data_IF_046850629187
#
_entry.id   IF_046850629187
#
_cell.length_a   1.000
_cell.length_b   1.000
_cell.length_c   1.000
_cell.angle_alpha   90.00
_cell.angle_beta   90.00
_cell.angle_gamma   90.00
#
_symmetry.space_group_name_H-M   'P 1'
#
loop_
_entity.id
_entity.type
_entity.pdbx_description
1 polymer ?
#
# COMPACT_ATOMS: atom_id res chain seq x y z
N UNK A 1 13.45 -9.54 28.19
CA UNK A 1 13.65 -7.63 29.10
C UNK A 1 15.10 -7.74 29.16
N UNK A 2 15.64 -8.91 29.50
CA UNK A 2 16.97 -8.70 29.43
C UNK A 2 18.18 -8.18 28.47
N UNK A 3 17.78 -8.77 27.26
CA UNK A 3 18.67 -8.32 26.03
C UNK A 3 18.64 -7.15 25.62
N UNK A 4 17.26 -6.58 26.37
CA UNK A 4 17.01 -4.99 26.02
C UNK A 4 18.15 -3.92 26.81
N UNK A 5 18.10 -4.56 28.07
CA UNK A 5 18.68 -3.50 29.03
C UNK A 5 20.13 -3.70 28.80
N UNK A 6 20.93 -5.09 28.22
CA UNK A 6 21.80 -5.31 27.82
C UNK A 6 22.30 -4.51 26.56
N UNK A 7 21.25 -4.24 25.11
CA UNK A 7 21.30 -3.42 24.79
C UNK A 7 21.66 -1.68 24.68
N UNK A 8 20.69 -1.37 25.59
CA UNK A 8 21.09 0.17 26.07
C UNK A 8 22.10 0.28 26.86
N UNK A 9 22.49 -1.35 27.61
CA UNK A 9 24.15 -0.46 28.57
C UNK A 9 25.02 -0.90 27.59
N UNK A 10 25.43 -1.63 26.56
CA UNK A 10 26.29 -1.54 25.38
C UNK A 10 26.68 -0.34 24.55
N UNK A 11 24.91 -0.05 23.82
CA UNK A 11 25.36 1.77 23.49
C UNK A 11 25.74 2.47 24.08
N UNK A 12 25.20 2.46 25.62
CA UNK A 12 25.63 3.75 26.34
C UNK A 12 27.35 3.60 26.62
N UNK A 13 27.95 2.83 26.77
CA UNK A 13 29.37 2.38 26.81
C UNK A 13 30.51 3.02 25.59
N UNK A 14 29.51 1.96 24.03
CA UNK A 14 29.98 2.73 22.88
C UNK A 14 29.97 4.18 22.80
N UNK A 15 29.09 4.91 22.97
CA UNK A 15 28.79 6.39 22.91
C UNK A 15 29.39 6.89 24.11
N UNK A 16 30.08 6.40 24.85
CA UNK A 16 30.85 6.95 26.19
C UNK A 16 32.66 6.68 25.75
N UNK A 17 32.80 6.04 24.99
CA UNK A 17 34.42 5.51 24.80
C UNK A 17 34.33 6.18 23.78
N UNK A 18 33.49 6.39 22.89
CA UNK A 18 33.44 7.08 21.63
C UNK A 18 34.02 8.68 21.39
N UNK A 19 35.15 9.49 21.16
CA UNK A 19 35.33 10.58 21.21
C UNK A 19 33.88 11.61 20.75
N UNK A 20 33.95 13.39 20.69
CA UNK A 20 33.10 13.74 20.31
C UNK A 20 32.92 14.06 18.93
N UNK A 21 34.05 14.30 18.44
CA UNK A 21 34.35 15.03 16.75
C UNK A 21 34.36 13.41 16.15
N UNK A 22 34.39 11.72 16.36
CA UNK A 22 34.51 10.58 15.94
C UNK A 22 33.60 10.60 14.75
N UNK A 23 33.58 10.48 13.53
CA UNK A 23 32.71 9.68 12.80
C UNK A 23 32.02 9.04 13.09
N UNK A 24 31.77 7.48 13.87
CA UNK A 24 30.74 6.71 13.67
C UNK A 24 30.07 6.94 15.29
N UNK A 25 30.48 8.18 16.16
CA UNK A 25 29.91 8.29 16.99
C UNK A 25 28.26 8.37 16.91
N UNK A 26 27.82 8.87 15.46
CA UNK A 26 26.14 9.03 15.39
C UNK A 26 25.93 8.05 15.14
N UNK A 27 26.72 6.96 14.58
CA UNK A 27 26.08 5.40 14.69
C UNK A 27 25.34 4.78 15.95
N UNK A 28 26.15 5.63 16.83
CA UNK A 28 26.12 4.66 18.09
C UNK A 28 24.96 5.22 18.48
N UNK A 29 25.02 6.82 18.95
CA UNK A 29 24.04 7.59 19.40
C UNK A 29 22.73 6.81 18.68
N UNK A 30 22.66 6.84 17.12
CA UNK A 30 21.39 6.25 16.41
C UNK A 30 20.98 5.10 16.88
N UNK A 31 21.90 4.18 17.22
CA UNK A 31 21.73 2.66 18.22
C UNK A 31 21.08 2.85 19.35
N UNK A 32 21.88 3.65 20.15
CA UNK A 32 21.32 4.33 21.55
C UNK A 32 19.86 4.70 21.40
N UNK A 33 19.46 5.35 20.49
CA UNK A 33 18.25 5.90 20.52
C UNK A 33 17.31 4.87 20.02
N UNK A 34 17.44 4.11 19.12
CA UNK A 34 16.53 3.17 19.03
C UNK A 34 16.26 2.27 20.16
N UNK A 35 17.48 1.58 20.79
CA UNK A 35 17.07 0.65 21.87
C UNK A 35 16.39 1.30 22.56
N UNK A 36 16.53 2.62 23.63
CA UNK A 36 15.63 3.23 24.14
C UNK A 36 14.37 3.60 24.21
N UNK A 37 14.16 3.85 22.80
CA UNK A 37 12.74 3.37 21.81
C UNK A 37 11.71 2.69 21.96
N UNK A 38 12.55 1.15 22.08
CA UNK A 38 12.28 0.00 22.65
C UNK A 38 12.12 -0.37 23.77
N UNK A 39 12.40 0.32 24.35
CA UNK A 39 12.23 0.54 26.13
C UNK A 39 11.04 0.70 26.21
N UNK A 40 11.02 1.98 26.20
CA UNK A 40 9.62 2.93 26.30
C UNK A 40 8.78 2.47 25.70
N UNK A 41 8.68 1.82 24.19
CA UNK A 41 7.73 0.92 23.55
C UNK A 41 6.79 -0.58 24.53
N UNK A 42 8.28 -1.21 25.40
CA UNK A 42 7.58 -2.53 26.49
C UNK A 42 7.03 -1.50 27.96
N UNK A 43 7.78 -0.60 28.28
CA UNK A 43 7.96 -0.16 29.65
C UNK A 43 6.75 1.27 30.11
N UNK A 44 6.53 1.68 28.87
CA UNK A 44 5.99 3.25 29.44
C UNK A 44 6.62 3.85 29.90
N UNK A 45 7.81 3.83 29.93
CA UNK A 45 8.71 4.87 30.58
C UNK A 45 9.10 6.20 29.92
N UNK A 46 8.73 7.18 30.22
CA UNK A 46 8.89 8.64 29.04
C UNK A 46 9.71 9.26 29.53
N UNK A 47 11.13 8.80 30.61
CA UNK A 47 12.32 9.36 30.46
C UNK A 47 13.09 8.31 29.01
N UNK A 48 13.01 7.09 28.98
CA UNK A 48 13.53 6.57 27.60
C UNK A 48 13.41 7.12 26.55
N UNK A 49 12.21 7.38 26.25
CA UNK A 49 11.43 8.27 25.39
C UNK A 49 11.84 9.47 25.00
N UNK A 50 11.98 10.69 26.11
CA UNK A 50 12.84 12.07 26.39
C UNK A 50 14.62 11.59 25.57
N UNK A 51 15.13 10.51 26.37
CA UNK A 51 16.52 10.62 26.23
C UNK A 51 17.02 9.63 24.50
N UNK A 52 15.43 9.00 23.92
CA UNK A 52 15.28 8.84 22.74
C UNK A 52 15.74 10.10 21.76
N UNK A 53 15.03 10.92 21.75
CA UNK A 53 14.71 12.43 21.17
C UNK A 53 15.65 12.31 21.50
N UNK A 54 16.69 13.06 22.72
CA UNK A 54 17.96 14.01 22.58
C UNK A 54 19.07 13.30 21.60
N UNK A 55 19.41 11.72 22.23
CA UNK A 55 20.40 11.09 21.49
C UNK A 55 20.21 10.91 19.90
N UNK A 56 18.86 10.98 19.54
CA UNK A 56 18.83 10.84 17.88
C UNK A 56 18.99 12.24 17.91
N UNK A 57 18.40 13.13 18.07
CA UNK A 57 18.74 14.24 17.98
C UNK A 57 20.33 14.57 17.72
N UNK A 58 21.22 14.51 18.41
CA UNK A 58 22.49 14.44 18.58
C UNK A 58 23.02 13.76 17.02
N UNK A 59 22.81 12.76 17.05
CA UNK A 59 23.37 11.71 15.80
C UNK A 59 22.40 12.25 14.58
N UNK A 60 21.28 13.21 14.32
CA UNK A 60 21.62 14.08 13.47
C UNK A 60 22.00 15.49 13.04
N UNK A 61 22.26 15.92 13.87
CA UNK A 61 23.14 17.03 14.33
C UNK A 61 24.76 16.52 13.58
N UNK A 62 25.22 15.50 14.03
CA UNK A 62 26.61 15.08 13.94
C UNK A 62 26.83 14.29 12.31
N UNK A 63 25.81 14.25 11.98
CA UNK A 63 25.71 13.78 10.26
C UNK A 63 25.62 14.49 9.33
N UNK A 64 26.85 14.65 8.53
CA UNK A 64 27.05 15.77 7.09
C UNK A 64 25.50 15.41 6.26
N UNK A 65 25.35 16.46 5.92
CA UNK A 65 24.18 16.71 4.87
C UNK A 65 24.10 15.69 3.86
N UNK A 66 25.27 15.40 3.54
CA UNK A 66 25.76 14.72 2.15
C UNK A 66 25.67 12.75 2.55
N UNK A 67 25.49 12.64 4.12
CA UNK A 67 25.53 11.32 4.50
C UNK A 67 24.40 10.20 4.09
N UNK A 68 24.66 9.02 3.55
CA UNK A 68 23.36 8.35 3.32
C UNK A 68 22.60 7.81 4.61
N UNK A 69 23.38 7.98 5.58
CA UNK A 69 22.16 7.33 7.08
C UNK A 69 21.17 8.43 7.80
N UNK A 70 22.03 9.51 6.88
CA UNK A 70 21.07 10.80 7.51
C UNK A 70 19.36 10.51 7.49
N UNK A 71 19.40 9.76 6.20
CA UNK A 71 17.64 8.99 6.50
C UNK A 71 17.21 8.45 7.22
N UNK A 72 17.94 7.70 7.95
CA UNK A 72 17.46 6.47 8.57
C UNK A 72 17.81 7.15 10.17
N UNK A 73 18.40 8.12 10.41
CA UNK A 73 18.97 9.20 11.60
C UNK A 73 17.57 9.85 11.99
N UNK A 74 17.08 10.67 10.76
CA UNK A 74 16.04 11.73 10.86
C UNK A 74 14.58 10.22 10.65
N UNK A 75 14.52 9.36 10.18
CA UNK A 75 13.64 8.43 10.15
C UNK A 75 13.33 8.46 11.66
N UNK A 76 14.21 7.57 12.78
CA UNK A 76 14.07 7.05 13.80
C UNK A 76 14.07 8.41 14.66
N UNK A 77 14.59 9.59 14.83
CA UNK A 77 14.41 10.72 15.31
C UNK A 77 12.39 11.13 14.98
N UNK A 78 12.15 11.09 13.94
CA UNK A 78 10.77 11.34 13.25
C UNK A 78 9.80 10.38 13.92
N UNK A 79 10.23 9.17 14.51
CA UNK A 79 9.13 8.06 14.57
C UNK A 79 9.53 8.56 16.39
N UNK A 80 10.38 8.97 17.34
CA UNK A 80 10.55 8.88 18.57
C UNK A 80 9.83 10.34 19.06
N UNK A 81 9.96 11.11 18.05
CA UNK A 81 9.20 12.58 18.08
C UNK A 81 7.56 12.42 17.93
N UNK A 82 6.91 11.15 17.25
CA UNK A 82 5.60 10.92 17.02
C UNK A 82 5.27 10.30 18.33
N UNK A 83 6.13 9.28 18.70
CA UNK A 83 5.60 8.52 20.30
C UNK A 83 5.57 9.61 21.14
N UNK A 84 6.55 10.07 21.17
CA UNK A 84 6.06 11.51 22.24
C UNK A 84 4.82 12.09 22.34
N UNK A 85 4.47 12.75 21.00
CA UNK A 85 3.26 12.96 20.60
C UNK A 85 2.06 12.64 20.93
N UNK A 86 2.24 11.09 20.25
CA UNK A 86 0.99 9.82 20.81
C UNK A 86 0.87 9.82 22.58
N UNK A 87 1.89 10.25 23.43
CA UNK A 87 2.11 10.72 24.91
C UNK A 87 1.44 11.49 25.23
N UNK A 88 2.17 12.57 24.83
CA UNK A 88 1.67 14.27 25.25
C UNK A 88 0.80 15.26 24.84
N UNK A 89 0.60 14.57 23.32
CA UNK A 89 -0.66 15.50 22.76
C UNK A 89 -0.12 16.77 22.20
N UNK A 90 1.06 17.14 22.68
CA UNK A 90 1.93 17.89 22.06
C UNK A 90 2.13 18.24 20.83
N UNK A 91 1.62 19.09 20.24
CA UNK A 91 1.54 19.56 18.78
C UNK A 91 2.60 20.18 18.01
N UNK A 92 3.52 20.42 18.61
CA UNK A 92 4.90 20.88 18.54
C UNK A 92 6.00 19.63 18.13
N UNK A 93 5.76 18.22 18.96
CA UNK A 93 6.39 17.13 18.71
C UNK A 93 6.12 16.53 17.12
N UNK A 94 4.09 16.54 16.65
CA UNK A 94 3.70 16.33 15.95
C UNK A 94 4.12 17.44 14.24
N UNK A 95 4.45 18.52 14.89
CA UNK A 95 5.31 19.50 13.48
C UNK A 95 6.91 18.88 13.68
N UNK A 96 7.35 18.96 14.22
CA UNK A 96 8.93 18.47 14.22
C UNK A 96 9.54 17.23 13.95
N UNK A 97 8.57 16.07 14.27
CA UNK A 97 8.29 14.38 13.70
C UNK A 97 8.03 14.64 11.67
N UNK A 98 6.96 15.73 11.35
CA UNK A 98 6.69 15.86 9.93
C UNK A 98 7.63 16.09 9.36
N UNK A 99 8.41 17.38 9.68
CA UNK A 99 9.46 17.87 9.20
C UNK A 99 11.10 17.40 9.16
N UNK A 100 11.37 15.86 10.32
CA UNK A 100 12.23 15.46 10.35
C UNK A 100 11.86 14.09 8.95
N UNK A 101 10.91 13.61 9.28
CA UNK A 101 10.62 12.71 8.35
C UNK A 101 10.72 13.17 6.76
N UNK A 102 10.27 14.82 6.67
CA UNK A 102 10.33 15.22 5.60
C UNK A 102 11.40 15.03 4.89
N UNK A 103 12.53 15.77 5.67
CA UNK A 103 14.12 15.73 5.78
C UNK A 103 15.10 14.32 5.15
N UNK A 104 14.02 13.36 5.59
CA UNK A 104 14.66 11.68 5.36
C UNK A 104 14.13 11.61 3.60
N UNK A 105 13.04 12.20 3.40
CA UNK A 105 12.08 12.28 2.09
C UNK A 105 13.65 12.83 0.92
N UNK A 106 13.96 13.80 1.71
CA UNK A 106 14.18 14.97 0.49
C UNK A 106 16.31 14.68 0.43
N UNK A 107 16.47 13.99 1.49
CA UNK A 107 18.16 13.27 1.45
C UNK A 107 17.88 12.45 0.31
N UNK A 108 18.27 13.17 -0.64
CA UNK A 108 19.21 12.11 -2.30
C UNK A 108 20.07 11.07 -2.01
N UNK A 109 21.07 11.25 -1.24
CA UNK A 109 21.87 10.17 -0.84
C UNK A 109 21.64 8.51 -0.37
N UNK A 110 20.45 9.06 0.32
CA UNK A 110 19.75 7.92 0.82
C UNK A 110 18.90 6.90 -0.16
N UNK A 111 18.73 5.56 0.14
CA UNK A 111 18.13 4.61 -0.32
C UNK A 111 17.15 4.95 -1.04
N UNK A 112 16.70 4.43 -1.92
CA UNK A 112 14.80 5.32 -2.11
C UNK A 112 13.72 4.32 -1.52
N UNK A 113 13.91 3.44 -0.86
CA UNK A 113 13.47 2.25 0.10
C UNK A 113 13.05 3.09 1.11
N UNK A 114 14.67 3.59 2.15
CA UNK A 114 14.78 4.37 3.30
C UNK A 114 13.61 5.97 2.99
N UNK A 115 13.68 6.14 1.96
CA UNK A 115 13.14 7.74 1.50
C UNK A 115 11.58 7.60 1.74
N UNK A 116 11.12 6.35 0.98
CA UNK A 116 9.59 5.33 0.70
C UNK A 116 9.36 5.70 2.30
N UNK A 117 9.87 4.81 3.09
CA UNK A 117 9.32 4.00 4.57
C UNK A 117 9.59 5.66 5.52
N UNK A 118 10.01 6.96 4.98
CA UNK A 118 10.47 7.66 5.78
C UNK A 118 8.96 8.76 5.62
N UNK A 119 8.77 8.83 4.32
CA UNK A 119 7.59 9.95 3.51
C UNK A 119 5.79 8.97 3.73
N UNK A 120 5.97 7.61 3.61
CA UNK A 120 4.70 6.36 4.12
C UNK A 120 4.06 7.05 5.16
N UNK A 121 5.19 7.18 6.71
CA UNK A 121 5.18 7.49 8.06
C UNK A 121 4.93 8.95 7.85
N UNK A 122 5.57 9.95 7.01
CA UNK A 122 5.21 11.61 7.12
C UNK A 122 3.75 11.71 6.35
N UNK A 123 3.01 11.02 5.67
CA UNK A 123 1.73 11.03 5.00
C UNK A 123 0.59 11.46 6.15
N UNK A 124 0.67 10.07 7.00
CA UNK A 124 -0.09 9.87 7.94
C UNK A 124 -0.06 11.40 8.89
N UNK A 125 1.13 11.95 9.21
CA UNK A 125 1.41 12.45 10.50
C UNK A 125 0.99 14.21 9.51
N UNK A 126 1.30 14.32 8.74
CA UNK A 126 0.55 15.81 7.67
C UNK A 126 -0.89 15.67 7.39
N UNK A 127 -1.48 15.14 6.88
CA UNK A 127 -3.22 14.10 7.46
C UNK A 127 -3.72 14.83 8.49
N UNK A 128 -2.92 14.26 9.63
CA UNK A 128 -3.05 14.77 11.16
C UNK A 128 -2.94 16.73 11.26
N UNK A 129 -1.90 17.26 10.73
CA UNK A 129 -2.03 18.20 10.95
C UNK A 129 -2.63 19.51 9.74
N UNK A 130 -4.08 18.53 9.04
CA UNK A 130 -4.38 19.59 8.65
C UNK A 130 -3.50 19.89 6.66
N UNK A 131 -2.27 19.23 6.41
CA UNK A 131 -1.89 19.65 5.70
C UNK A 131 -1.76 18.89 4.50
N UNK A 132 -2.92 18.91 4.01
CA UNK A 132 -3.07 18.42 3.03
C UNK A 132 -2.62 18.14 1.49
N UNK A 133 -2.68 19.28 0.94
CA UNK A 133 -1.64 19.78 -0.34
C UNK A 133 -0.43 19.33 -0.52
N UNK A 134 0.39 19.17 0.79
CA UNK A 134 1.76 18.54 0.98
C UNK A 134 1.71 17.23 1.43
N UNK A 135 0.89 16.36 2.01
CA UNK A 135 0.53 15.67 1.97
C UNK A 135 -0.02 14.70 0.14
N UNK A 136 -0.21 15.39 -0.44
CA UNK A 136 -1.04 14.66 -1.56
C UNK A 136 0.51 14.73 -2.46
N UNK A 137 0.78 15.69 -2.36
CA UNK A 137 2.41 16.12 -3.39
C UNK A 137 3.31 14.93 -2.96
N UNK A 138 3.37 14.45 -1.42
CA UNK A 138 4.16 13.40 -0.78
C UNK A 138 3.79 12.00 -1.33
N UNK A 139 2.42 12.01 -1.22
CA UNK A 139 1.92 10.50 -1.66
C UNK A 139 1.81 10.19 -2.98
N UNK A 140 1.82 11.19 -4.08
CA UNK A 140 1.93 11.27 -5.35
C UNK A 140 3.97 11.47 -5.95
N UNK A 141 4.43 11.99 -5.33
CA UNK A 141 6.08 11.13 -5.25
C UNK A 141 5.98 9.92 -5.16
N UNK A 142 5.73 9.80 -3.86
CA UNK A 142 6.13 7.76 -3.47
C UNK A 142 5.60 7.08 -4.26
N UNK A 143 4.06 7.54 -4.93
CA UNK A 143 3.73 6.20 -5.91
C UNK A 143 4.81 6.35 -6.77
N UNK A 144 4.91 7.31 -7.72
CA UNK A 144 6.10 7.30 -8.76
C UNK A 144 7.54 7.08 -8.40
N UNK A 145 7.71 6.78 -7.47
CA UNK A 145 9.34 6.96 -7.35
C UNK A 145 9.10 4.42 -6.40
N UNK A 146 7.94 4.77 -6.45
CA UNK A 146 8.13 3.07 -6.35
C UNK A 146 8.32 2.09 -7.45
N UNK A 147 8.54 2.13 -8.52
CA UNK A 147 8.70 1.15 -9.97
C UNK A 147 10.40 0.83 -9.66
N UNK A 148 10.94 1.99 -9.08
CA UNK A 148 12.49 2.10 -8.97
C UNK A 148 12.87 0.89 -7.51
N UNK A 149 11.91 0.97 -6.59
CA UNK A 149 12.56 -0.24 -5.41
C UNK A 149 12.76 -1.51 -6.23
N UNK A 150 13.76 -2.28 -5.94
CA UNK A 150 13.48 -3.82 -6.02
C UNK A 150 13.03 -4.79 -4.71
N UNK A 151 12.38 -5.76 -4.95
CA UNK A 151 12.28 -6.71 -4.43
C UNK A 151 12.58 -7.96 -4.76
N UNK A 152 12.90 -8.48 -6.10
CA UNK A 152 12.64 -9.44 -6.49
C UNK A 152 14.29 -10.34 -6.39
N UNK A 153 15.04 -9.72 -5.90
CA UNK A 153 15.91 -10.75 -5.53
C UNK A 153 16.26 -11.27 -3.90
N UNK A 154 15.07 -10.53 -3.04
CA UNK A 154 14.89 -10.75 -1.44
C UNK A 154 14.34 -12.08 -1.50
N UNK A 155 14.62 -12.89 -0.16
CA UNK A 155 13.91 -13.65 -0.26
C UNK A 155 12.23 -13.72 0.11
N UNK A 156 10.99 -14.34 0.26
CA UNK A 156 9.74 -14.26 -0.02
C UNK A 156 9.48 -13.02 1.48
N UNK A 157 9.99 -13.70 2.57
CA UNK A 157 9.62 -13.10 3.57
C UNK A 157 9.66 -11.25 3.48
N UNK A 158 11.28 -10.76 3.32
CA UNK A 158 11.87 -9.80 3.09
C UNK A 158 11.19 -8.86 2.07
N UNK A 159 10.75 -9.93 0.56
CA UNK A 159 9.61 -8.70 -0.17
C UNK A 159 7.99 -8.42 0.67
N UNK A 160 7.70 -9.42 1.39
CA UNK A 160 6.55 -9.35 2.25
C UNK A 160 6.95 -7.83 3.60
N UNK A 161 8.38 -7.67 3.66
CA UNK A 161 8.66 -6.43 4.78
C UNK A 161 8.79 -4.99 4.04
N UNK A 162 9.12 -5.22 3.21
CA UNK A 162 9.28 -4.27 1.65
C UNK A 162 7.56 -3.68 1.15
N UNK A 163 6.73 -4.77 0.81
CA UNK A 163 5.71 -4.22 0.69
C UNK A 163 5.13 -3.48 1.73
N UNK A 164 5.21 -4.21 2.67
CA UNK A 164 4.61 -3.76 4.17
C UNK A 164 4.71 -2.25 4.26
N UNK A 165 5.99 -1.86 4.14
CA UNK A 165 6.09 -0.51 4.19
C UNK A 165 5.55 0.39 3.57
N UNK A 166 5.24 0.39 2.43
CA UNK A 166 4.58 0.96 1.50
C UNK A 166 3.07 0.78 1.63
N UNK A 167 2.17 -0.05 2.04
CA UNK A 167 1.10 -0.95 2.24
C UNK A 167 0.80 0.18 2.92
N UNK A 168 -0.93 0.90 2.46
CA UNK A 168 -2.12 1.78 3.18
C UNK A 168 -0.85 2.65 2.27
N UNK A 169 -0.09 3.39 1.45
CA UNK A 169 0.19 4.59 1.37
C UNK A 169 -0.86 5.23 0.03
N UNK A 170 -1.21 4.28 -1.11
CA UNK A 170 -2.04 4.62 -2.25
C UNK A 170 -3.47 4.91 -1.13
N UNK A 171 -3.78 3.99 -0.21
CA UNK A 171 -4.87 4.17 0.41
C UNK A 171 -5.43 5.73 1.09
N UNK A 172 -4.46 5.67 1.59
CA UNK A 172 -4.03 7.27 2.17
C UNK A 172 -4.13 8.65 1.25
N UNK A 173 -3.44 8.22 0.09
CA UNK A 173 -3.31 9.17 -0.87
C UNK A 173 -5.06 9.61 -1.75
N UNK A 174 -5.52 8.08 -1.92
CA UNK A 174 -6.80 7.92 -1.93
C UNK A 174 -7.81 8.54 -1.23
N UNK A 175 -7.61 8.53 0.20
CA UNK A 175 -8.01 9.32 0.96
C UNK A 175 -8.53 10.64 0.86
N UNK A 176 -7.11 11.48 0.57
CA UNK A 176 -6.66 12.60 0.70
C UNK A 176 -7.54 13.32 -0.59
N UNK A 177 -6.80 12.95 -1.57
CA UNK A 177 -7.30 13.14 -2.93
C UNK A 177 -9.27 13.15 -3.12
N UNK A 178 -9.80 12.44 -2.59
CA UNK A 178 -11.46 12.28 -2.40
C UNK A 178 -11.36 13.59 -1.65
N UNK A 179 -11.15 14.10 -0.49
CA UNK A 179 -11.24 14.81 0.54
C UNK A 179 -11.03 16.30 -0.48
N UNK A 180 -10.28 16.33 -1.40
CA UNK A 180 -10.04 17.88 -2.13
C UNK A 180 -10.79 17.64 -3.62
N UNK A 181 -12.17 16.65 -3.30
CA UNK A 181 -13.04 16.09 -4.48
C UNK A 181 -12.27 15.88 -5.97
N UNK A 182 -11.06 14.99 -5.98
CA UNK A 182 -10.45 14.83 -7.23
C UNK A 182 -10.82 12.63 -7.52
N UNK A 183 -11.96 12.48 -7.62
CA UNK A 183 -12.46 11.21 -7.65
C UNK A 183 -11.50 10.19 -8.79
N UNK A 184 -11.13 11.16 -9.75
CA UNK A 184 -10.52 10.36 -11.12
C UNK A 184 -9.15 10.03 -10.67
N UNK A 185 -8.79 11.41 -10.07
CA UNK A 185 -6.73 10.71 -9.59
C UNK A 185 -6.77 10.00 -8.58
N UNK A 186 -7.55 10.24 -7.58
CA UNK A 186 -7.44 9.25 -6.36
C UNK A 186 -7.80 7.62 -7.08
N UNK A 187 -9.07 7.47 -8.26
CA UNK A 187 -8.65 5.99 -8.78
C UNK A 187 -7.32 5.75 -9.65
N UNK A 188 -7.08 6.96 -10.29
CA UNK A 188 -5.65 6.02 -11.03
C UNK A 188 -4.26 5.90 -10.32
N UNK A 189 -4.00 6.86 -9.19
CA UNK A 189 -3.38 6.54 -7.84
C UNK A 189 -3.60 5.44 -7.33
N UNK A 190 -4.85 4.88 -7.31
CA UNK A 190 -4.65 3.73 -6.00
C UNK A 190 -4.46 2.92 -7.28
N UNK A 191 -4.69 2.51 -8.50
CA UNK A 191 -4.91 1.46 -9.45
C UNK A 191 -3.36 1.35 -9.62
N UNK A 192 -2.20 2.52 -9.90
CA UNK A 192 -0.82 2.47 -10.10
C UNK A 192 -0.32 1.92 -8.92
N UNK A 193 -0.97 2.47 -7.54
CA UNK A 193 0.03 1.94 -6.44
C UNK A 193 -0.02 0.00 -6.20
N UNK A 194 -1.42 -0.21 -6.83
CA UNK A 194 -2.08 -2.19 -6.99
C UNK A 194 -0.73 -2.25 -8.35
N UNK A 195 -0.75 -1.63 -9.37
CA UNK A 195 -0.02 -2.43 -10.63
C UNK A 195 1.66 -2.41 -9.80
N UNK A 196 2.55 -1.42 -9.39
CA UNK A 196 3.27 -2.08 -8.85
C UNK A 196 3.54 -3.15 -8.00
N UNK A 197 2.67 -2.90 -6.84
CA UNK A 197 2.59 -4.11 -6.25
C UNK A 197 2.83 -5.33 -6.58
N UNK A 198 1.69 -5.79 -7.78
CA UNK A 198 1.31 -7.06 -8.79
C UNK A 198 3.02 -6.87 -9.52
N UNK A 199 3.27 -6.08 -9.86
CA UNK A 199 4.77 -5.82 -11.07
C UNK A 199 6.05 -6.61 -10.03
N UNK A 200 5.91 -6.03 -8.91
CA UNK A 200 7.18 -6.54 -8.29
C UNK A 200 7.29 -7.68 -7.77
N UNK A 201 6.04 -8.69 -8.03
CA UNK A 201 6.09 -9.99 -7.78
C UNK A 201 5.98 -10.73 -9.38
N UNK A 202 6.06 -10.18 -9.60
CA UNK A 202 6.43 -10.58 -11.11
C UNK A 202 7.79 -10.09 -11.93
N UNK A 203 8.88 -11.17 -12.57
CA UNK A 203 9.77 -10.59 -12.95
C UNK A 203 10.01 -9.66 -13.77
N UNK A 204 11.20 -8.91 -14.14
CA UNK A 204 11.33 -8.23 -15.33
C UNK A 204 12.68 -7.96 -15.67
N UNK A 205 13.04 -7.99 -16.73
CA UNK A 205 14.18 -7.21 -17.49
C UNK A 205 15.64 -6.37 -17.00
N UNK A 206 14.86 -5.32 -16.56
CA UNK A 206 15.56 -4.27 -15.85
C UNK A 206 16.09 -4.16 -14.44
N UNK A 207 16.20 -5.42 -13.91
CA UNK A 207 16.25 -6.58 -12.46
C UNK A 207 17.53 -5.61 -11.72
N UNK A 208 18.91 -5.74 -12.43
CA UNK A 208 20.08 -5.07 -12.44
C UNK A 208 20.42 -3.74 -12.30
N UNK A 209 19.45 -2.70 -12.33
CA UNK A 209 20.03 -1.40 -12.35
C UNK A 209 19.29 -1.08 -11.13
N UNK A 210 17.44 -2.03 -10.78
CA UNK A 210 16.95 -1.79 -9.50
C UNK A 210 17.87 -2.27 -8.20
N UNK A 211 18.57 -3.28 -8.81
CA UNK A 211 19.51 -3.69 -7.36
C UNK A 211 20.78 -2.54 -6.91
N UNK A 212 21.32 -1.92 -7.96
CA UNK A 212 22.16 -1.36 -7.44
C UNK A 212 21.90 0.03 -7.35
N UNK A 213 20.28 0.39 -7.44
CA UNK A 213 19.82 1.60 -7.04
C UNK A 213 19.56 1.18 -5.48
N UNK A 214 19.03 0.27 -4.98
CA UNK A 214 18.68 -0.02 -3.52
C UNK A 214 19.91 -0.46 -2.75
N UNK A 215 21.20 -1.22 -3.56
CA UNK A 215 22.08 -1.94 -2.51
C UNK A 215 22.36 -1.48 -1.42
N UNK A 216 22.48 -2.20 -0.15
CA UNK A 216 22.91 -1.76 1.05
C UNK A 216 24.29 -0.82 0.80
N UNK A 217 24.23 -0.14 1.40
CA UNK A 217 26.00 0.80 1.50
C UNK A 217 26.61 0.29 2.80
N UNK A 218 27.35 -0.85 2.83
CA UNK A 218 28.43 -1.40 3.90
C UNK A 218 29.89 -0.63 2.99
N UNK A 219 30.79 0.52 4.00
CA UNK A 219 32.01 0.18 3.75
C UNK A 219 32.13 1.15 5.58
N UNK A 220 32.79 1.11 5.75
CA UNK A 220 33.73 1.38 6.94
C UNK A 220 35.04 2.52 6.55
N UNK A 221 34.70 2.67 5.06
CA UNK A 221 35.95 3.80 4.85
C UNK A 221 35.33 4.49 3.40
N UNK A 222 35.63 5.89 3.74
CA UNK A 222 35.17 7.18 3.16
C UNK A 222 35.65 7.03 1.47
N UNK A 223 36.43 5.93 0.60
CA UNK A 223 36.54 6.58 -0.35
C UNK A 223 35.34 5.35 -1.11
N UNK A 224 35.21 4.13 -0.69
CA UNK A 224 35.03 3.26 -1.25
C UNK A 224 33.39 3.83 -1.18
N UNK A 225 32.85 4.29 0.24
CA UNK A 225 31.24 4.69 0.41
C UNK A 225 31.08 5.70 -0.55
N UNK A 226 31.77 6.76 -0.98
CA UNK A 226 31.67 7.68 -2.27
C UNK A 226 31.26 7.23 -3.51
N UNK A 227 32.44 6.09 -4.16
CA UNK A 227 32.13 5.12 -4.65
C UNK A 227 30.56 4.80 -5.18
N UNK A 228 30.00 4.01 -4.09
CA UNK A 228 29.20 3.11 -4.13
C UNK A 228 27.84 4.25 -4.39
N UNK A 229 28.08 5.68 -3.36
CA UNK A 229 27.10 6.58 -3.62
C UNK A 229 27.35 7.13 -5.26
N UNK A 230 27.78 7.36 -6.04
CA UNK A 230 28.09 7.76 -7.37
C UNK A 230 27.27 6.74 -8.66
N UNK A 231 27.89 5.41 -8.15
CA UNK A 231 27.29 4.48 -8.86
C UNK A 231 25.39 4.43 -8.48
N UNK A 232 25.59 4.73 -7.50
CA UNK A 232 23.95 4.40 -7.21
C UNK A 232 22.85 5.74 -7.78
N UNK A 233 23.43 6.90 -8.02
CA UNK A 233 23.12 7.99 -8.42
C UNK A 233 23.15 7.70 -10.37
N UNK A 234 24.23 7.31 -10.20
CA UNK A 234 23.97 6.79 -11.58
C UNK A 234 22.72 5.98 -12.28
N UNK A 235 22.81 4.79 -11.66
CA UNK A 235 22.16 3.58 -12.04
C UNK A 235 20.29 3.80 -11.86
N UNK A 236 20.27 4.50 -10.92
CA UNK A 236 18.63 5.34 -10.55
C UNK A 236 18.79 6.03 -12.18
N UNK A 237 19.94 7.17 -12.95
CA UNK A 237 19.55 7.87 -14.23
C UNK A 237 19.21 6.90 -15.17
N UNK A 238 20.28 5.59 -15.37
CA UNK A 238 20.24 5.07 -16.19
C UNK A 238 18.94 3.96 -16.27
N UNK A 239 18.41 3.84 -15.37
CA UNK A 239 17.54 3.24 -14.84
C UNK A 239 16.32 4.36 -15.73
N UNK A 240 15.71 5.26 -15.37
CA UNK A 240 15.17 6.34 -15.97
C UNK A 240 14.96 6.36 -17.55
N UNK A 241 16.40 6.44 -18.05
CA UNK A 241 16.93 6.69 -19.50
C UNK A 241 16.23 5.28 -20.17
N UNK A 242 16.12 4.05 -19.24
CA UNK A 242 16.30 3.12 -20.24
C UNK A 242 14.64 2.86 -20.16
N UNK A 243 13.93 3.71 -18.63
CA UNK A 243 12.13 3.17 -18.87
C UNK A 243 11.67 4.42 -20.11
N UNK A 244 12.57 5.41 -20.22
CA UNK A 244 12.60 6.76 -21.34
C UNK A 244 12.36 6.04 -23.22
N UNK A 245 13.56 5.23 -22.88
CA UNK A 245 13.72 4.79 -24.51
C UNK A 245 12.47 3.55 -24.42
N UNK A 246 12.19 2.87 -23.82
CA UNK A 246 11.21 1.99 -24.10
C UNK A 246 10.00 2.39 -24.28
N UNK A 247 9.63 3.77 -23.44
CA UNK A 247 8.52 4.39 -23.97
C UNK A 247 8.63 5.10 -25.20
N UNK A 248 10.04 5.26 -26.36
CA UNK A 248 10.13 5.84 -26.91
C UNK A 248 9.29 4.38 -28.32
N UNK A 249 9.43 3.30 -27.92
CA UNK A 249 8.48 2.31 -28.59
C UNK A 249 7.70 2.30 -28.98
N UNK A 250 7.05 2.13 -30.21
CA UNK A 250 5.81 2.19 -30.75
C UNK A 250 4.92 0.99 -29.74
N UNK A 251 3.88 1.33 -29.36
CA UNK A 251 3.06 0.41 -28.77
C UNK A 251 3.66 0.23 -27.23
N UNK A 252 4.63 0.51 -26.69
CA UNK A 252 5.23 0.98 -25.22
C UNK A 252 5.29 2.01 -24.77
N UNK A 253 4.69 3.05 -24.99
CA UNK A 253 4.68 4.73 -25.24
C UNK A 253 4.39 4.61 -23.55
N UNK A 254 3.38 3.88 -22.88
CA UNK A 254 2.98 3.12 -21.41
C UNK A 254 3.33 2.18 -20.70
N UNK A 255 4.70 1.87 -21.27
CA UNK A 255 5.06 0.95 -20.30
C UNK A 255 5.65 1.57 -18.78
N UNK A 256 5.12 0.78 -17.84
CA UNK A 256 5.04 0.95 -16.82
C UNK A 256 3.95 2.00 -15.91
N UNK A 257 2.58 2.36 -16.87
CA UNK A 257 2.29 3.31 -16.84
C UNK A 257 0.63 2.42 -16.41
N UNK A 258 -0.13 2.79 -15.21
CA UNK A 258 -1.63 2.49 -15.36
C UNK A 258 -2.32 2.90 -16.15
N UNK A 259 -3.43 2.23 -15.95
CA UNK A 259 -4.89 2.64 -17.37
C UNK A 259 -5.09 3.85 -17.28
N UNK A 260 -5.49 4.60 -18.24
CA UNK A 260 -5.80 6.07 -18.05
C UNK A 260 -7.72 5.89 -17.14
N UNK A 261 -7.77 7.00 -16.92
CA UNK A 261 -9.85 7.09 -16.56
C UNK A 261 -10.39 6.43 -17.17
N UNK A 262 -10.58 7.24 -18.43
CA UNK A 262 -11.31 6.56 -19.52
C UNK A 262 -11.18 4.86 -19.64
N UNK A 263 -10.08 4.24 -19.96
CA UNK A 263 -9.91 2.85 -20.31
C UNK A 263 -10.47 1.82 -19.00
N UNK A 264 -10.42 2.73 -17.44
CA UNK A 264 -10.91 1.92 -16.45
C UNK A 264 -12.47 2.38 -16.68
N UNK A 265 -12.98 3.51 -17.28
CA UNK A 265 -14.48 3.71 -16.99
C UNK A 265 -15.13 2.31 -18.42
N UNK A 266 -14.19 2.10 -19.50
CA UNK A 266 -14.27 1.00 -20.55
C UNK A 266 -14.77 -0.34 -19.70
N UNK A 267 -13.66 -0.21 -19.19
CA UNK A 267 -13.97 -1.70 -18.58
C UNK A 267 -15.10 -1.61 -17.04
N UNK A 268 -15.95 -0.34 -17.36
CA UNK A 268 -16.84 -0.60 -16.38
C UNK A 268 -18.18 -0.71 -17.09
N UNK A 269 -17.95 -1.39 -18.81
CA UNK A 269 -19.14 -1.23 -19.55
C UNK A 269 -20.59 -2.30 -18.90
N UNK A 270 -19.90 -3.55 -18.71
CA UNK A 270 -21.07 -4.56 -17.96
C UNK A 270 -21.10 -4.13 -16.52
N UNK A 271 -21.21 -3.30 -15.75
CA UNK A 271 -21.50 -2.97 -14.63
C UNK A 271 -20.73 -2.26 -14.08
N UNK A 272 -21.22 -1.40 -12.89
CA UNK A 272 -20.37 -0.86 -12.38
C UNK A 272 -19.47 -1.10 -11.53
N UNK A 273 -17.72 -0.77 -11.41
CA UNK A 273 -16.86 -1.17 -10.16
C UNK A 273 -17.32 -0.51 -9.61
N UNK A 274 -16.95 -1.28 -8.50
CA UNK A 274 -17.06 -0.56 -6.99
C UNK A 274 -16.00 -0.86 -6.21
N UNK A 275 -15.13 0.27 -5.68
CA UNK A 275 -13.72 0.64 -5.53
C UNK A 275 -13.95 1.17 -3.77
N UNK A 276 -13.83 0.33 -2.96
CA UNK A 276 -13.75 -0.02 -1.73
C UNK A 276 -12.20 0.75 -0.88
N UNK A 277 -12.47 2.01 -0.39
CA UNK A 277 -11.00 2.08 0.53
C UNK A 277 -11.35 2.57 1.41
N UNK A 278 -10.16 1.76 2.08
CA UNK A 278 -10.33 2.12 3.92
C UNK A 278 -9.16 2.46 4.22
N UNK A 279 -9.12 4.02 4.57
CA UNK A 279 -7.86 4.36 5.20
C UNK A 279 -8.32 5.00 6.89
N UNK A 280 -6.73 5.61 7.18
CA UNK A 280 -7.11 5.59 8.58
C UNK A 280 -7.68 7.57 8.79
N UNK A 281 -8.11 8.12 7.39
CA UNK A 281 -8.57 9.36 7.52
C UNK A 281 -9.82 9.41 7.40
N UNK A 282 -10.41 8.59 6.21
CA UNK A 282 -11.31 8.20 5.94
C UNK A 282 -11.69 7.18 4.93
N UNK A 283 -13.08 6.59 4.80
CA UNK A 283 -13.26 4.99 4.23
C UNK A 283 -14.29 6.10 3.10
N UNK A 284 -14.06 5.18 1.50
CA UNK A 284 -14.92 5.68 0.85
C UNK A 284 -15.40 4.86 -0.35
N UNK A 285 -16.45 4.94 -1.01
CA UNK A 285 -16.58 4.20 -1.79
C UNK A 285 -16.47 5.16 -3.64
N UNK A 286 -15.72 4.29 -4.02
CA UNK A 286 -15.72 5.04 -5.78
C UNK A 286 -16.42 4.26 -6.84
N UNK A 287 -17.37 4.53 -7.19
CA UNK A 287 -17.95 4.31 -8.50
C UNK A 287 -17.50 4.49 -9.93
N UNK A 288 -17.14 3.56 -10.82
CA UNK A 288 -16.67 3.62 -11.92
C UNK A 288 -17.35 3.13 -12.53
N UNK A 289 -17.96 3.93 -13.15
CA UNK A 289 -19.20 3.44 -14.93
C UNK A 289 -18.41 4.14 -16.21
N UNK A 290 -19.36 3.72 -17.40
CA UNK A 290 -19.28 4.28 -18.24
C UNK A 290 -19.57 6.08 -18.61
N UNK A 291 -19.83 6.21 -17.59
CA UNK A 291 -20.38 7.66 -17.82
C UNK A 291 -19.50 8.73 -16.92
N UNK A 292 -18.97 8.43 -15.60
CA UNK A 292 -18.48 8.77 -14.68
C UNK A 292 -17.39 8.23 -13.69
N UNK A 293 -16.54 8.95 -12.81
CA UNK A 293 -16.17 8.33 -11.82
C UNK A 293 -16.40 8.97 -10.51
N UNK A 294 -17.46 8.61 -9.74
CA UNK A 294 -18.00 9.38 -8.76
C UNK A 294 -17.31 9.02 -7.34
N UNK A 295 -17.42 9.89 -6.39
CA UNK A 295 -16.80 9.07 -4.85
C UNK A 295 -17.96 9.53 -4.28
N UNK A 296 -17.78 8.43 -3.46
CA UNK A 296 -18.76 8.64 -1.75
C UNK A 296 -18.44 8.32 -0.79
N UNK A 297 -18.37 9.36 0.68
CA UNK A 297 -18.42 8.95 2.12
C UNK A 297 -18.96 7.78 2.50
N UNK A 298 -18.10 7.18 3.32
CA UNK A 298 -18.96 6.10 3.64
C UNK A 298 -19.08 6.54 5.27
N UNK A 299 -20.25 6.61 5.83
CA UNK A 299 -20.55 7.02 7.22
C UNK A 299 -20.44 5.64 7.80
N UNK A 300 -19.74 5.43 8.95
CA UNK A 300 -19.39 4.43 9.93
C UNK A 300 -18.39 4.09 11.11
N UNK A 301 -18.68 3.64 11.78
CA UNK A 301 -17.33 3.14 12.76
C UNK A 301 -16.15 2.94 12.74
N UNK A 302 -14.84 2.48 12.73
CA UNK A 302 -14.05 2.53 12.32
C UNK A 302 -13.90 1.36 11.74
N UNK A 303 -13.69 1.25 10.54
CA UNK A 303 -13.51 -0.08 9.70
C UNK A 303 -13.22 -1.64 10.33
N UNK A 304 -13.06 -2.48 10.99
CA UNK A 304 -12.39 -3.03 11.81
C UNK A 304 -12.43 -4.56 11.04
N UNK A 305 -11.41 -5.41 11.67
CA UNK A 305 -11.50 -6.61 11.39
C UNK A 305 -12.75 -7.51 11.91
N UNK A 306 -13.56 -8.06 10.85
CA UNK A 306 -14.21 -8.91 11.01
C UNK A 306 -14.26 -9.73 12.15
N UNK A 307 -15.53 -10.03 12.97
CA UNK A 307 -15.51 -11.10 14.05
C UNK A 307 -15.01 -12.34 13.96
N UNK A 308 -14.40 -13.38 14.63
CA UNK A 308 -13.97 -14.61 14.65
C UNK A 308 -15.09 -15.90 15.14
N UNK A 309 -16.58 -15.44 16.05
CA UNK A 309 -17.66 -15.82 16.29
C UNK A 309 -19.04 -16.01 15.20
N UNK A 310 -19.51 -16.79 15.21
CA UNK A 310 -20.33 -17.17 14.51
C UNK A 310 -21.70 -16.53 14.38
N UNK A 311 -22.36 -15.57 15.78
CA UNK A 311 -23.06 -14.83 16.37
C UNK A 311 -22.64 -13.63 16.09
N UNK A 312 -21.90 -13.42 15.93
CA UNK A 312 -20.80 -11.86 15.75
C UNK A 312 -21.15 -11.48 14.51
N UNK A 313 -20.89 -12.84 13.43
CA UNK A 313 -20.63 -12.41 12.00
C UNK A 313 -21.59 -12.56 11.46
N UNK A 314 -22.79 -12.71 11.66
CA UNK A 314 -24.30 -11.86 11.05
C UNK A 314 -24.53 -10.64 11.44
N UNK A 315 -24.34 -10.50 13.17
CA UNK A 315 -24.07 -8.55 12.93
C UNK A 315 -23.31 -7.84 12.32
N UNK A 316 -21.98 -8.90 11.82
CA UNK A 316 -21.09 -7.91 11.11
C UNK A 316 -21.48 -7.53 9.45
N UNK A 317 -22.24 -8.86 9.09
CA UNK A 317 -23.07 -8.61 7.70
C UNK A 317 -23.89 -7.69 7.76
N UNK A 318 -24.79 -7.49 8.68
CA UNK A 318 -25.51 -6.33 8.56
C UNK A 318 -25.21 -4.91 9.22
N UNK A 319 -24.03 -4.76 10.00
CA UNK A 319 -23.06 -3.41 9.43
C UNK A 319 -22.76 -3.60 8.73
N UNK A 320 -21.58 -3.99 7.94
CA UNK A 320 -21.29 -3.68 6.29
C UNK A 320 -22.51 -3.54 5.67
N UNK A 321 -23.76 -4.11 6.04
CA UNK A 321 -25.10 -3.84 5.08
C UNK A 321 -25.46 -1.91 4.97
N UNK A 322 -25.74 -1.90 6.52
CA UNK A 322 -26.13 -0.70 6.94
C UNK A 322 -24.61 0.45 6.56
N UNK A 323 -23.27 0.56 6.95
CA UNK A 323 -22.22 0.94 6.77
C UNK A 323 -21.33 1.23 5.09
N UNK A 324 -22.03 0.45 4.67
CA UNK A 324 -21.28 0.10 3.27
C UNK A 324 -22.40 -0.22 1.49
N UNK A 325 -22.60 -1.62 1.57
CA UNK A 325 -23.15 -1.71 0.84
C UNK A 325 -24.14 -1.14 0.29
N UNK A 326 -25.59 -0.90 1.27
CA UNK A 326 -26.48 -0.43 1.24
C UNK A 326 -26.38 1.02 0.31
N UNK A 327 -25.66 1.87 1.05
CA UNK A 327 -25.39 3.07 0.55
C UNK A 327 -24.71 3.08 -1.09
N UNK A 328 -23.93 2.27 -1.50
CA UNK A 328 -23.35 1.85 -2.62
C UNK A 328 -25.04 1.47 -4.16
N UNK A 329 -25.32 0.48 -3.27
CA UNK A 329 -26.28 0.31 -4.19
C UNK A 329 -27.59 1.16 -4.01
N UNK A 330 -27.93 2.03 -3.22
CA UNK A 330 -28.42 3.31 -3.39
C UNK A 330 -28.13 4.14 -5.15
N UNK A 331 -27.14 4.50 -4.81
CA UNK A 331 -26.41 5.14 -5.81
C UNK A 331 -26.51 4.39 -7.05
N UNK A 332 -26.06 3.04 -6.95
CA UNK A 332 -25.79 2.47 -8.38
C UNK A 332 -27.34 1.97 -8.57
N UNK A 333 -28.23 1.74 -8.03
CA UNK A 333 -29.68 1.82 -8.60
C UNK A 333 -30.18 3.13 -8.94
N UNK A 334 -30.16 4.02 -8.33
CA UNK A 334 -30.46 5.46 -8.73
C UNK A 334 -29.88 5.73 -10.33
N UNK A 335 -28.88 4.99 -11.15
CA UNK A 335 -28.85 5.32 -12.31
C UNK A 335 -29.55 4.31 -13.24
N UNK A 336 -30.66 3.80 -12.89
CA UNK A 336 -31.28 2.59 -13.83
C UNK A 336 -32.26 2.36 -13.63
N UNK A 337 -33.30 2.49 -14.76
CA UNK A 337 -34.39 2.31 -14.76
C UNK A 337 -34.56 0.57 -14.37
N UNK A 338 -35.13 0.37 -13.59
CA UNK A 338 -35.03 -1.38 -13.00
C UNK A 338 -35.93 -2.19 -13.99
N UNK A 339 -36.25 -1.78 -15.43
CA UNK A 339 -36.68 -2.61 -16.12
C UNK A 339 -36.24 -3.98 -17.03
N UNK A 340 -34.62 -4.09 -16.60
CA UNK A 340 -33.77 -4.97 -16.87
C UNK A 340 -33.34 -5.85 -15.98
N UNK A 341 -33.47 -5.82 -15.10
CA UNK A 341 -32.93 -6.90 -13.83
C UNK A 341 -32.01 -6.19 -13.01
N UNK A 342 -31.41 -7.04 -11.96
CA UNK A 342 -30.44 -6.97 -11.55
C UNK A 342 -29.44 -6.09 -11.63
N UNK A 343 -28.84 -5.14 -11.01
CA UNK A 343 -27.68 -4.51 -11.26
C UNK A 343 -26.51 -5.27 -11.10
N UNK A 344 -25.00 -5.05 -12.24
CA UNK A 344 -23.99 -6.18 -11.97
C UNK A 344 -22.72 -4.95 -11.17
N UNK A 345 -22.34 -5.59 -10.17
CA UNK A 345 -21.78 -4.90 -9.59
C UNK A 345 -20.22 -5.71 -9.34
N UNK A 346 -18.98 -5.12 -9.65
CA UNK A 346 -17.58 -5.15 -9.45
C UNK A 346 -17.00 -5.00 -8.35
N UNK A 347 -16.97 -5.47 -7.32
CA UNK A 347 -16.34 -5.30 -5.80
C UNK A 347 -14.56 -5.30 -5.82
N UNK A 348 -13.83 -4.18 -5.52
CA UNK A 348 -12.63 -3.82 -5.64
C UNK A 348 -11.90 -3.51 -4.14
N UNK A 349 -11.81 -4.35 -3.12
CA UNK A 349 -11.50 -3.59 -2.03
C UNK A 349 -9.94 -3.11 -1.78
N UNK A 350 -9.91 -2.11 -0.93
CA UNK A 350 -8.40 -1.78 -0.63
C UNK A 350 -7.71 -2.36 0.78
N UNK A 351 -6.93 -2.75 1.25
CA UNK A 351 -6.66 -2.94 3.01
C UNK A 351 -7.47 -3.76 3.26
N UNK A 352 -7.95 -3.66 4.52
CA UNK A 352 -8.86 -4.77 5.30
C UNK A 352 -10.16 -4.87 4.42
N UNK A 353 -10.52 -3.85 3.70
CA UNK A 353 -11.67 -3.83 2.27
C UNK A 353 -11.38 -5.18 1.90
N UNK A 354 -10.72 -5.46 1.33
CA UNK A 354 -10.29 -6.90 0.34
C UNK A 354 -10.63 -8.45 0.87
N UNK A 355 -10.65 -8.29 2.05
CA UNK A 355 -11.13 -9.44 2.50
C UNK A 355 -12.51 -9.35 3.17
N UNK A 356 -13.49 -7.93 2.88
CA UNK A 356 -15.09 -8.34 3.27
C UNK A 356 -15.88 -8.71 2.27
N UNK A 357 -16.67 -9.73 2.91
CA UNK A 357 -17.57 -10.05 1.95
C UNK A 357 -19.12 -9.51 1.88
N UNK A 358 -18.96 -8.43 1.24
CA UNK A 358 -19.74 -7.61 0.20
C UNK A 358 -21.03 -8.01 -0.23
N UNK A 359 -20.92 -9.04 -1.01
CA UNK A 359 -21.68 -10.34 -1.68
C UNK A 359 -22.65 -10.80 -0.73
N UNK A 360 -22.35 -11.01 0.75
CA UNK A 360 -23.05 -11.54 2.00
C UNK A 360 -23.37 -10.25 2.87
N UNK A 361 -23.30 -9.26 2.26
CA UNK A 361 -23.73 -7.62 3.26
C UNK A 361 -25.09 -8.01 3.18
N UNK A 362 -26.03 -7.84 4.69
CA UNK A 362 -27.48 -7.73 4.77
C UNK A 362 -28.27 -8.67 6.09
N UNK A 363 -29.32 -8.17 6.03
CA UNK A 363 -29.74 -8.17 7.27
C UNK A 363 -30.58 -9.72 6.53
N UNK A 364 -30.04 -11.06 7.71
CA UNK A 364 -30.05 -12.07 7.62
C UNK A 364 -31.35 -12.74 8.15
N UNK A 365 -32.75 -11.78 8.11
CA UNK A 365 -33.74 -12.52 8.85
C UNK A 365 -34.76 -12.93 8.46
N UNK A 366 -35.23 -13.92 8.35
CA UNK A 366 -36.35 -14.58 7.76
C UNK A 366 -37.46 -14.10 6.61
N UNK A 367 -37.24 -14.42 5.52
CA UNK A 367 -37.82 -12.99 4.31
C UNK A 367 -37.23 -11.81 3.91
N UNK A 368 -35.80 -11.54 4.43
CA UNK A 368 -35.72 -10.22 4.53
C UNK A 368 -35.27 -10.32 2.63
N UNK A 369 -35.25 -8.91 2.20
CA UNK A 369 -34.59 -8.94 0.80
C UNK A 369 -33.38 -7.66 0.85
N UNK A 370 -33.38 -7.27 2.30
CA UNK A 370 -32.12 -6.08 2.22
C UNK A 370 -30.86 -6.51 2.68
N UNK A 371 -30.31 -7.13 1.48
CA UNK A 371 -28.93 -8.40 1.33
C UNK A 371 -28.34 -7.56 -0.11
N UNK A 372 -26.98 -8.06 -0.25
CA UNK A 372 -26.84 -7.73 -1.45
C UNK A 372 -27.17 -8.90 -2.59
N UNK A 373 -27.39 -9.97 -1.91
CA UNK A 373 -27.51 -11.56 -3.23
C UNK A 373 -28.87 -11.03 -3.75
N UNK A 374 -30.05 -10.20 -2.83
CA UNK A 374 -31.19 -9.71 -3.62
C UNK A 374 -31.54 -8.84 -4.28
N UNK A 375 -30.55 -7.84 -4.21
CA UNK A 375 -30.43 -6.69 -5.29
C UNK A 375 -29.40 -6.38 -5.89
N UNK A 376 -28.55 -7.56 -5.74
CA UNK A 376 -27.41 -6.95 -7.03
C UNK A 376 -26.65 -8.23 -7.64
N UNK A 377 -26.10 -8.46 -8.55
CA UNK A 377 -25.74 -9.48 -9.12
C UNK A 377 -23.98 -9.21 -9.25
N UNK A 378 -23.44 -9.77 -7.85
CA UNK A 378 -22.20 -9.55 -6.90
C UNK A 378 -20.95 -10.13 -7.54
N UNK A 379 -19.88 -9.78 -7.62
CA UNK A 379 -18.66 -10.16 -8.68
C UNK A 379 -17.37 -9.45 -8.05
N UNK A 380 -16.21 -10.11 -8.22
CA UNK A 380 -15.26 -9.31 -7.48
C UNK A 380 -13.84 -9.58 -8.24
N UNK A 381 -13.22 -8.40 -8.68
CA UNK A 381 -12.02 -8.18 -9.28
C UNK A 381 -10.71 -7.96 -8.29
N UNK A 382 -9.54 -8.18 -8.58
CA UNK A 382 -8.16 -7.80 -8.22
C UNK A 382 -7.39 -6.67 -8.71
N UNK A 383 -8.25 -5.80 -9.67
CA UNK A 383 -8.17 -4.76 -9.86
C UNK A 383 -8.67 -4.46 -11.37
N UNK A 384 -8.59 -2.80 -11.55
CA UNK A 384 -9.52 -3.03 -13.06
C UNK A 384 -8.98 -3.03 -14.83
N UNK A 385 -7.51 -3.41 -14.30
CA UNK A 385 -7.13 -3.60 -15.77
C UNK A 385 -7.01 -5.56 -15.76
N UNK A 386 -7.07 -5.98 -15.14
CA UNK A 386 -7.71 -7.77 -14.73
C UNK A 386 -9.01 -7.95 -15.23
N UNK A 387 -9.54 -6.82 -14.77
CA UNK A 387 -11.07 -7.57 -15.43
C UNK A 387 -11.16 -6.70 -16.44
N UNK A 388 -10.58 -5.88 -17.05
CA UNK A 388 -10.54 -5.37 -18.78
C UNK A 388 -9.86 -6.97 -19.65
N UNK A 389 -8.92 -6.85 -18.68
CA UNK A 389 -8.11 -8.42 -19.48
C UNK A 389 -9.01 -9.47 -19.35
N UNK A 390 -9.80 -9.88 -18.72
CA UNK A 390 -10.49 -11.12 -18.93
C UNK A 390 -11.49 -10.63 -19.41
N UNK A 391 -12.54 -9.58 -20.11
CA UNK A 391 -13.70 -9.39 -20.64
C UNK A 391 -12.39 -9.18 -22.00
N UNK A 392 -11.73 -8.80 -22.66
CA UNK A 392 -11.31 -8.34 -23.73
C UNK A 392 -10.82 -10.16 -24.43
N UNK A 393 -10.63 -11.09 -23.29
CA UNK A 393 -9.92 -12.30 -23.84
C UNK A 393 -11.58 -13.11 -23.84
N UNK A 394 -12.78 -12.64 -23.46
CA UNK A 394 -13.79 -12.94 -22.83
C UNK A 394 -14.83 -12.76 -24.73
N UNK A 395 -14.42 -11.68 -24.96
CA UNK A 395 -14.94 -11.18 -26.09
C UNK A 395 -14.52 -11.85 -27.54
N UNK A 396 -12.11 -11.86 -27.31
CA UNK A 396 -12.10 -12.22 -28.31
C UNK A 396 -12.34 -13.91 -29.12
N UNK A 397 -12.99 -14.53 -27.67
CA UNK A 397 -12.88 -16.64 -27.28
C UNK A 397 -14.60 -16.20 -28.13
N UNK A 398 -15.45 -15.45 -27.95
CA UNK A 398 -16.50 -15.32 -28.49
C UNK A 398 -16.44 -14.77 -29.72
N UNK A 399 -15.58 -14.23 -30.54
CA UNK A 399 -15.49 -13.83 -31.67
C UNK A 399 -14.82 -15.08 -32.73
N UNK A 400 -14.22 -15.55 -31.88
CA UNK A 400 -13.72 -17.02 -32.01
C UNK A 400 -14.53 -18.31 -31.80
N UNK A 401 -16.14 -18.04 -32.44
CA UNK A 401 -16.74 -19.22 -32.53
C UNK A 401 -16.17 -20.64 -32.56
N UNK A 402 -16.15 -21.22 -31.41
CA UNK A 402 -15.56 -22.45 -31.23
C UNK A 402 -15.28 -23.44 -30.33
N UNK A 403 -15.10 -23.09 -29.23
CA UNK A 403 -14.28 -23.59 -27.97
C UNK A 403 -15.16 -23.87 -26.93
N UNK A 404 -15.66 -25.11 -26.68
CA UNK A 404 -16.69 -25.29 -25.81
C UNK A 404 -15.90 -25.56 -24.34
N UNK A 405 -16.04 -25.11 -23.54
CA UNK A 405 -14.60 -25.25 -22.49
C UNK A 405 -15.70 -26.68 -21.72
N UNK A 406 -15.17 -27.87 -21.83
CA UNK A 406 -15.62 -28.99 -20.87
C UNK A 406 -14.97 -28.89 -20.05
N UNK A 407 -15.08 -28.66 -18.18
CA UNK A 407 -14.47 -28.86 -17.33
C UNK A 407 -15.25 -30.22 -16.80
N UNK A 408 -13.77 -31.39 -17.19
CA UNK A 408 -14.94 -32.58 -16.48
C UNK A 408 -14.35 -33.12 -15.42
N UNK A 409 -14.81 -32.48 -13.64
CA UNK A 409 -14.14 -33.31 -12.75
C UNK A 409 -14.04 -34.74 -13.02
N UNK A 410 -12.98 -35.55 -13.07
CA UNK A 410 -12.65 -36.85 -12.96
C UNK A 410 -13.21 -38.00 -11.65
N UNK A 411 -13.63 -36.68 -10.13
CA UNK A 411 -14.34 -37.59 -9.19
C UNK A 411 -14.69 -36.63 -8.42
N UNK A 412 -15.78 -36.45 -7.98
CA UNK A 412 -16.77 -36.34 -7.04
C UNK A 412 -16.60 -36.48 -5.98
N UNK A 413 -15.97 -35.24 -4.64
CA UNK A 413 -16.00 -35.76 -3.41
C UNK A 413 -16.88 -36.25 -2.48
N UNK A 414 -17.59 -37.34 -2.73
CA UNK A 414 -18.77 -37.96 -1.43
C UNK A 414 -19.19 -38.77 -2.15
N UNK A 415 -19.23 -39.12 -3.25
CA UNK A 415 -19.66 -40.79 -3.82
C UNK A 415 -18.80 -41.85 -3.61
N UNK A 416 -18.47 -42.40 -3.50
CA UNK A 416 -18.00 -44.25 -3.38
C UNK A 416 -17.92 -44.77 -5.15
N UNK A 417 -16.83 -44.65 -5.53
CA UNK A 417 -16.22 -45.53 -6.98
C UNK A 417 -17.59 -46.38 -7.59
N UNK A 418 -18.90 -46.23 -8.33
CA UNK A 418 -18.96 -46.99 -9.58
C UNK A 418 -18.36 -47.40 -10.38
N UNK A 419 -17.84 -49.00 -10.71
CA UNK A 419 -17.22 -49.64 -11.55
C UNK A 419 -17.96 -49.89 -12.69
N UNK A 420 -18.14 -48.67 -13.46
CA UNK A 420 -18.80 -49.01 -14.98
C UNK A 420 -18.98 -47.20 -15.69
N UNK A 421 -18.10 -46.91 -16.28
CA UNK A 421 -17.96 -45.88 -17.51
C UNK A 421 -17.26 -46.16 -18.48
N UNK A 422 -17.42 -46.99 -19.41
CA UNK A 422 -17.10 -47.38 -20.51
C UNK A 422 -16.29 -46.01 -21.55
N UNK A 423 -15.05 -46.19 -21.48
CA UNK A 423 -14.93 -45.09 -22.45
C UNK A 423 -15.30 -44.96 -24.02
N UNK A 424 -15.68 -43.74 -24.39
CA UNK A 424 -15.91 -43.56 -26.03
C UNK A 424 -15.27 -44.06 -26.63
N UNK A 425 -14.97 -44.72 -27.61
CA UNK A 425 -14.03 -45.13 -29.30
C UNK A 425 -14.49 -43.95 -30.12
N UNK A 426 -13.00 -43.06 -30.06
CA UNK A 426 -13.77 -42.41 -30.99
C UNK A 426 -13.89 -42.99 -32.45
N UNK A 427 -15.06 -42.64 -33.47
CA UNK A 427 -14.80 -42.92 -35.04
C UNK A 427 -13.54 -41.85 -35.64
#
# INVERSE_FOLDING_TARGET
MADLEEGVTMSRQAVGLTPQDHPSRAMWLNGLGNWLLRRFERTGKMADLEESCSVLQQAVESTPCDHPDRVSRFYNLGRSLQSRYERTGEVANVEEASKCLLNAWHCQPGSPLARIKAAARCLKLLARQNRVDIAIQLGKDVIDLLPIVNTGMLERNDQQFVVSTFAGVAAELCALLLESNEPADALDYLERGRAVIIGQLVAGPERQLRDEANAPLRAEQDTAAAQVRSRRREAVGELDACIREIRGIVGFERFLLGQTVAEMQDCASAGTVVVINIAEIRSDAILVSPTGVVAQGMDGPEIGTGPEEQGVYLEYLSWLWEACVRQVLVEVGGGSDLTDGLPRIWWLGTGLASSMPFHAAGTHADGSTENTFSRAISSYTPSIKALGYARHRARATENARGSLLIAAMPTTPGNGSTPDAEKPKLP
#
